data_IF_340464942194
#
_entry.id   IF_340464942194
#
_cell.length_a   1.000
_cell.length_b   1.000
_cell.length_c   1.000
_cell.angle_alpha   90.00
_cell.angle_beta   90.00
_cell.angle_gamma   90.00
#
_symmetry.space_group_name_H-M   'P 1'
#
loop_
_entity.id
_entity.type
_entity.pdbx_description
1 polymer ?
#
# COMPACT_ATOMS: atom_id res chain seq x y z
N UNK A 1 -9.80 -9.00 -11.89
CA UNK A 1 -9.23 -7.85 -12.67
C UNK A 1 -7.34 -7.47 -11.54
N UNK A 2 -6.28 -8.77 -11.87
CA UNK A 2 -5.49 -7.94 -11.02
C UNK A 2 -4.30 -6.75 -11.19
N UNK A 3 -4.48 -6.18 -9.64
CA UNK A 3 -3.68 -5.01 -9.37
C UNK A 3 -2.01 -5.38 -10.01
N UNK A 4 -1.68 -4.76 -10.92
CA UNK A 4 -0.39 -4.83 -11.44
C UNK A 4 0.85 -4.22 -10.30
N UNK A 5 1.50 -4.51 -10.21
CA UNK A 5 2.96 -4.21 -8.83
C UNK A 5 3.13 -2.72 -9.12
N UNK A 6 3.04 -2.49 -11.11
CA UNK A 6 3.48 -1.74 -11.66
C UNK A 6 2.76 -0.38 -11.51
N UNK A 7 1.79 -0.29 -10.60
CA UNK A 7 1.04 1.30 -10.97
C UNK A 7 1.60 2.17 -9.47
N UNK A 8 1.63 1.20 -8.34
CA UNK A 8 1.88 1.62 -7.42
C UNK A 8 3.30 2.93 -7.02
N UNK A 9 3.37 3.71 -6.90
CA UNK A 9 4.82 4.08 -6.75
C UNK A 9 5.75 3.66 -5.80
N UNK A 10 6.97 3.76 -6.30
CA UNK A 10 7.85 3.20 -5.68
C UNK A 10 7.82 3.00 -4.35
N UNK A 11 7.76 1.43 -3.77
CA UNK A 11 7.86 1.83 -2.60
C UNK A 11 9.42 2.25 -1.52
N UNK A 12 9.01 2.24 -0.54
CA UNK A 12 10.30 2.89 0.11
C UNK A 12 12.08 1.88 -0.08
N UNK A 13 13.19 2.82 -0.18
CA UNK A 13 14.53 1.50 -0.24
C UNK A 13 14.20 0.62 0.16
N UNK A 14 14.43 -1.01 0.41
CA UNK A 14 14.64 -1.94 0.93
C UNK A 14 13.24 -2.62 2.00
N UNK A 15 12.10 -2.22 0.73
CA UNK A 15 10.38 -2.27 1.13
C UNK A 15 9.75 -2.64 -0.34
N UNK A 16 8.47 -3.35 -0.18
CA UNK A 16 7.85 -4.01 -1.42
C UNK A 16 6.32 -3.52 -1.21
N UNK A 17 5.78 -3.23 -1.72
CA UNK A 17 4.43 -3.31 -2.14
C UNK A 17 3.68 -4.76 -1.83
N UNK A 18 2.79 -5.07 -1.14
CA UNK A 18 1.83 -5.60 -1.18
C UNK A 18 0.23 -5.74 -1.02
N UNK A 19 -0.46 -5.96 -1.74
CA UNK A 19 -1.97 -5.92 -1.70
C UNK A 19 -2.21 -7.28 -1.64
N UNK A 20 -3.01 -7.77 -0.83
CA UNK A 20 -3.41 -9.27 -0.25
C UNK A 20 -5.32 -9.16 0.13
N UNK A 21 -5.94 -9.81 -0.54
CA UNK A 21 -7.46 -10.06 -0.24
C UNK A 21 -7.82 -11.39 0.84
N UNK A 22 -7.93 -10.91 1.79
CA UNK A 22 -8.52 -11.98 2.94
C UNK A 22 -9.66 -12.25 3.13
N UNK A 23 -10.83 -12.65 2.95
CA UNK A 23 -12.05 -13.40 3.39
C UNK A 23 -12.50 -11.65 2.46
N UNK A 24 -13.15 -10.88 3.35
CA UNK A 24 -14.23 -10.11 3.27
C UNK A 24 -13.17 -8.82 3.73
N UNK A 25 -12.12 -8.64 3.58
CA UNK A 25 -10.72 -7.47 3.57
C UNK A 25 -9.82 -7.49 2.26
N UNK A 26 -9.98 -6.39 1.75
CA UNK A 26 -8.39 -6.27 1.50
C UNK A 26 -7.29 -5.39 1.76
N UNK A 27 -6.24 -5.55 2.34
CA UNK A 27 -5.35 -4.96 2.90
C UNK A 27 -3.89 -4.72 1.78
N UNK A 28 -3.49 -3.41 2.31
CA UNK A 28 -2.48 -3.15 1.51
C UNK A 28 -1.58 -3.27 2.16
N UNK A 29 0.07 -3.77 2.58
CA UNK A 29 1.08 -4.32 3.13
C UNK A 29 2.43 -3.91 2.72
N UNK A 30 3.12 -3.21 3.66
CA UNK A 30 4.89 -2.34 3.19
C UNK A 30 5.80 -4.10 3.81
N UNK A 31 6.30 -4.49 3.01
CA UNK A 31 7.17 -5.70 3.13
C UNK A 31 8.48 -4.78 3.21
N UNK A 32 9.79 -5.09 4.25
CA UNK A 32 10.92 -5.07 4.72
C UNK A 32 11.22 -6.60 4.27
N UNK A 33 12.28 -6.24 3.36
CA UNK A 33 13.25 -7.66 3.53
C UNK A 33 13.55 -7.98 4.51
N UNK A 34 13.15 -9.49 5.07
CA UNK A 34 13.27 -9.91 6.63
C UNK A 34 12.47 -9.55 7.60
N UNK A 35 11.47 -8.57 7.60
CA UNK A 35 10.53 -8.05 8.11
C UNK A 35 9.18 -8.37 8.07
N UNK A 36 8.54 -8.80 9.13
CA UNK A 36 6.91 -8.59 9.12
C UNK A 36 6.33 -7.10 8.45
N UNK A 37 5.58 -7.87 7.09
CA UNK A 37 5.03 -6.78 6.63
C UNK A 37 3.75 -5.53 7.40
N UNK A 38 4.43 -4.49 7.49
CA UNK A 38 3.37 -3.59 8.24
C UNK A 38 2.11 -3.23 7.39
N UNK A 39 1.33 -3.43 8.19
CA UNK A 39 -0.07 -3.31 7.40
C UNK A 39 -0.13 -1.61 7.05
N UNK A 40 -0.25 -0.86 6.09
CA UNK A 40 -0.69 -0.07 6.08
C UNK A 40 -2.25 0.67 5.20
N UNK A 41 -3.11 -0.01 5.07
CA UNK A 41 -4.36 0.14 4.41
C UNK A 41 -4.94 -1.24 4.77
N UNK A 42 -6.44 -1.02 5.18
CA UNK A 42 -7.32 -1.95 4.79
C UNK A 42 -8.98 -1.55 4.67
N UNK A 43 -9.28 -2.09 3.86
CA UNK A 43 -10.43 -2.21 2.98
C UNK A 43 -11.67 -3.15 3.04
N UNK A 44 -12.97 -2.79 3.67
CA UNK A 44 -13.94 -3.43 2.97
C UNK A 44 -13.62 -4.54 1.66
N UNK A 45 -13.84 -5.65 1.29
CA UNK A 45 -14.34 -6.12 0.03
C UNK A 45 -15.59 -5.49 -0.78
N UNK A 46 -16.11 -4.34 0.06
CA UNK A 46 -17.56 -3.94 -0.37
C UNK A 46 -17.15 -2.62 -0.81
N UNK A 47 -16.52 -2.05 0.18
CA UNK A 47 -15.87 -0.51 0.28
C UNK A 47 -14.79 -0.30 -1.21
N UNK A 48 -14.13 -1.65 -0.86
CA UNK A 48 -12.87 -1.86 -2.52
C UNK A 48 -13.52 -1.77 -3.56
N UNK A 49 -14.97 -2.16 -3.74
CA UNK A 49 -15.47 -2.52 -4.72
C UNK A 49 -16.11 -1.32 -5.59
N UNK A 50 -16.04 -0.27 -4.33
CA UNK A 50 -17.36 1.22 -4.47
C UNK A 50 -15.90 2.03 -5.12
N UNK A 51 -14.77 1.72 -4.87
CA UNK A 51 -13.69 2.54 -5.61
C UNK A 51 -13.59 2.41 -6.85
N UNK A 52 -14.45 1.17 -7.53
CA UNK A 52 -14.04 0.98 -9.01
C UNK A 52 -15.37 2.12 -9.47
N UNK A 53 -14.54 3.04 -10.72
CA UNK A 53 -13.93 2.37 -11.53
C UNK A 53 -12.42 2.34 -11.29
N UNK A 54 -11.95 3.04 -9.97
CA UNK A 54 -10.01 3.38 -10.23
C UNK A 54 -9.87 3.21 -8.73
N UNK A 55 -9.67 1.66 -8.54
CA UNK A 55 -8.79 1.37 -7.15
C UNK A 55 -7.89 1.64 -7.15
N UNK A 56 -6.88 1.83 -8.16
CA UNK A 56 -5.43 2.46 -8.34
C UNK A 56 -5.49 3.10 -8.11
N UNK A 57 -6.11 4.15 -8.33
CA UNK A 57 -5.43 5.46 -8.28
C UNK A 57 -5.86 5.75 -6.41
N UNK A 58 -6.73 5.36 -5.68
CA UNK A 58 -7.01 5.32 -4.18
C UNK A 58 -5.85 4.28 -3.88
N UNK A 59 -5.34 3.50 -4.29
CA UNK A 59 -4.16 2.74 -3.73
C UNK A 59 -2.88 3.93 -4.00
N UNK A 60 -2.42 4.12 -4.82
CA UNK A 60 -1.94 4.99 -5.24
C UNK A 60 -1.62 6.16 -4.38
N UNK A 61 -2.59 7.08 -4.15
CA UNK A 61 -2.70 8.04 -3.19
C UNK A 61 -2.46 7.79 -1.95
N UNK A 62 -3.01 6.55 -0.81
CA UNK A 62 -2.17 5.93 0.04
C UNK A 62 -0.93 6.03 -0.04
N UNK A 63 -0.57 4.86 -0.82
CA UNK A 63 0.68 4.83 -1.22
C UNK A 63 1.82 5.55 -1.15
N UNK A 64 1.39 6.95 -1.53
CA UNK A 64 2.03 8.15 -2.00
C UNK A 64 2.46 9.15 -0.61
N UNK A 65 1.24 9.10 0.52
CA UNK A 65 1.00 9.41 1.72
C UNK A 65 2.16 8.83 2.80
N UNK A 66 1.97 7.54 2.82
CA UNK A 66 2.96 6.65 2.97
C UNK A 66 4.40 6.47 2.53
N UNK A 67 4.85 6.62 1.89
CA UNK A 67 6.20 7.24 1.34
C UNK A 67 6.45 8.30 1.96
N UNK A 68 5.50 9.73 1.69
CA UNK A 68 5.85 10.50 2.39
C UNK A 68 6.12 10.81 3.90
N UNK A 69 5.06 10.02 4.61
CA UNK A 69 4.96 9.64 5.73
C UNK A 69 6.39 9.12 6.39
N UNK A 70 7.10 8.20 5.55
CA UNK A 70 7.84 7.50 6.07
C UNK A 70 9.55 7.93 5.40
N UNK A 71 9.54 8.51 4.40
CA UNK A 71 10.04 9.63 4.00
C UNK A 71 10.63 11.24 5.41
N UNK A 72 9.59 11.39 6.10
CA UNK A 72 10.01 12.38 7.19
C UNK A 72 10.64 11.87 8.34
N UNK A 73 9.97 10.70 8.29
CA UNK A 73 10.69 9.93 9.75
C UNK A 73 12.14 9.21 9.43
N UNK A 74 12.68 9.27 8.40
CA UNK A 74 13.91 9.00 7.86
C UNK A 74 14.64 10.53 8.18
N UNK A 75 14.04 11.40 7.58
CA UNK A 75 14.70 12.99 7.58
C UNK A 75 15.15 13.64 9.04
N UNK A 76 13.88 13.33 9.84
CA UNK A 76 13.95 13.42 11.31
C UNK A 76 14.85 13.01 12.23
N UNK A 77 15.45 11.62 11.75
CA UNK A 77 16.27 11.00 12.46
C UNK A 77 17.86 11.23 11.97
N UNK A 78 17.75 12.26 10.97
CA UNK A 78 19.61 12.48 10.69
C UNK A 78 20.04 13.50 11.41
#
# INVERSE_FOLDING_TARGET
MRLKKSMLPAPPPGTEWSLRQRGDSVRLRLRTKGLFGTEIGRWSTEAFSRLAPDPVTALTDVATQMVAAAQVEIEVAA
#
